data_IF_509087114001
#
_entry.id   IF_509087114001
#
_cell.length_a   1.000
_cell.length_b   1.000
_cell.length_c   1.000
_cell.angle_alpha   90.00
_cell.angle_beta   90.00
_cell.angle_gamma   90.00
#
_symmetry.space_group_name_H-M   'P 1'
#
loop_
_entity.id
_entity.type
_entity.pdbx_description
1 polymer ?
2 non-polymer ?
3 non-polymer ?
4 water ?
#
# COMPACT_ATOMS: atom_id res chain seq x y z
N UNK A 3 -14.41 -5.52 26.44
CA UNK A 3 -15.30 -4.57 25.71
C UNK A 3 -14.79 -4.36 24.29
N UNK A 4 -15.63 -3.75 23.46
CA UNK A 4 -15.26 -3.49 22.05
C UNK A 4 -14.50 -2.17 21.95
N UNK A 5 -13.30 -2.20 21.36
CA UNK A 5 -12.53 -0.95 21.23
C UNK A 5 -13.25 0.02 20.30
N UNK A 6 -12.93 1.30 20.40
CA UNK A 6 -13.53 2.30 19.54
C UNK A 6 -13.21 1.97 18.09
N UNK A 7 -14.19 2.17 17.21
CA UNK A 7 -13.98 1.93 15.79
C UNK A 7 -14.86 2.90 15.02
N UNK A 8 -14.44 3.32 13.81
CA UNK A 8 -15.24 4.25 13.03
C UNK A 8 -16.53 3.62 12.53
N UNK A 9 -17.62 4.39 12.55
CA UNK A 9 -18.92 3.89 12.11
C UNK A 9 -19.33 4.53 10.78
N UNK A 10 -18.66 5.61 10.42
CA UNK A 10 -18.93 6.32 9.17
C UNK A 10 -17.59 6.80 8.64
N UNK A 11 -17.52 7.04 7.33
CA UNK A 11 -16.26 7.46 6.73
C UNK A 11 -15.61 8.69 7.38
N UNK A 12 -16.42 9.65 7.82
CA UNK A 12 -15.86 10.85 8.44
C UNK A 12 -15.22 10.55 9.80
N UNK A 13 -15.56 9.41 10.41
CA UNK A 13 -14.99 9.06 11.70
C UNK A 13 -13.49 8.79 11.58
N UNK A 14 -13.01 8.56 10.35
CA UNK A 14 -11.59 8.32 10.17
C UNK A 14 -10.79 9.55 10.59
N UNK A 15 -11.47 10.68 10.78
CA UNK A 15 -10.78 11.89 11.22
C UNK A 15 -10.19 11.65 12.61
N UNK A 16 -10.79 10.73 13.35
CA UNK A 16 -10.34 10.44 14.72
C UNK A 16 -9.19 9.46 14.86
N UNK A 17 -8.68 8.91 13.74
CA UNK A 17 -7.57 7.98 13.81
C UNK A 17 -6.50 8.19 12.74
N UNK A 18 -6.82 8.96 11.70
CA UNK A 18 -5.88 9.22 10.61
C UNK A 18 -4.59 9.90 11.05
N UNK A 19 -4.62 10.60 12.19
CA UNK A 19 -3.43 11.29 12.67
C UNK A 19 -2.68 10.54 13.79
N UNK A 20 -3.12 9.32 14.08
CA UNK A 20 -2.49 8.51 15.10
C UNK A 20 -1.30 7.78 14.50
N UNK A 21 -0.32 8.56 14.05
CA UNK A 21 0.88 8.01 13.41
C UNK A 21 1.88 7.48 14.44
N UNK A 22 2.23 6.20 14.28
CA UNK A 22 3.15 5.54 15.19
C UNK A 22 4.57 5.39 14.63
N UNK A 23 4.68 5.37 13.30
CA UNK A 23 5.98 5.21 12.63
C UNK A 23 6.16 6.21 11.50
N UNK A 24 7.41 6.58 11.25
CA UNK A 24 7.75 7.52 10.18
C UNK A 24 7.15 8.91 10.42
N UNK A 25 6.73 9.58 9.35
CA UNK A 25 6.17 10.90 9.50
C UNK A 25 7.24 11.96 9.30
N UNK A 26 7.03 13.15 9.87
CA UNK A 26 7.99 14.25 9.73
C UNK A 26 9.30 14.02 10.48
N UNK A 27 9.25 13.18 11.52
CA UNK A 27 10.42 12.88 12.33
C UNK A 27 11.41 11.94 11.63
N UNK A 28 12.58 12.45 11.29
CA UNK A 28 13.59 11.62 10.63
C UNK A 28 14.65 11.17 11.62
N UNK A 29 14.99 9.88 11.60
CA UNK A 29 16.01 9.36 12.50
C UNK A 29 17.40 9.65 11.94
N UNK A 30 18.40 9.60 12.81
CA UNK A 30 19.79 9.86 12.44
C UNK A 30 20.29 9.02 11.28
N UNK A 31 19.71 7.85 11.09
CA UNK A 31 20.12 6.96 10.01
C UNK A 31 19.42 7.25 8.69
N UNK A 32 18.43 8.14 8.72
CA UNK A 32 17.68 8.47 7.51
C UNK A 32 18.55 9.18 6.47
N UNK A 33 18.43 8.76 5.20
CA UNK A 33 19.20 9.34 4.08
C UNK A 33 19.14 10.87 4.03
N UNK A 34 18.01 11.44 4.45
CA UNK A 34 17.87 12.89 4.42
C UNK A 34 17.96 13.55 5.78
N UNK A 35 18.53 12.84 6.75
CA UNK A 35 18.65 13.36 8.11
C UNK A 35 19.41 14.69 8.19
N UNK A 36 20.48 14.81 7.41
CA UNK A 36 21.29 16.02 7.44
C UNK A 36 20.92 17.01 6.33
N UNK A 37 19.74 16.82 5.74
CA UNK A 37 19.28 17.70 4.68
C UNK A 37 18.21 18.63 5.25
N UNK A 38 18.60 19.86 5.54
CA UNK A 38 17.70 20.84 6.12
C UNK A 38 16.47 21.06 5.24
N UNK A 39 16.70 21.19 3.95
CA UNK A 39 15.62 21.39 2.99
C UNK A 39 14.64 20.22 3.00
N UNK A 40 15.19 19.01 3.02
CA UNK A 40 14.36 17.80 3.03
C UNK A 40 13.55 17.71 4.32
N UNK A 41 14.17 18.07 5.45
CA UNK A 41 13.50 18.04 6.74
C UNK A 41 12.27 18.94 6.73
N UNK A 42 12.43 20.16 6.21
CA UNK A 42 11.32 21.09 6.17
C UNK A 42 10.22 20.60 5.23
N UNK A 43 10.63 20.01 4.11
CA UNK A 43 9.70 19.50 3.14
C UNK A 43 8.86 18.38 3.76
N UNK A 44 9.50 17.52 4.56
CA UNK A 44 8.79 16.42 5.20
C UNK A 44 7.80 16.94 6.23
N UNK A 45 8.14 18.05 6.86
CA UNK A 45 7.26 18.67 7.86
C UNK A 45 6.05 19.21 7.10
N UNK A 46 6.30 19.76 5.92
CA UNK A 46 5.24 20.29 5.06
C UNK A 46 4.25 19.19 4.69
N UNK A 47 4.74 18.09 4.12
CA UNK A 47 3.85 16.99 3.76
C UNK A 47 3.11 16.46 4.99
N UNK A 48 3.82 16.34 6.10
CA UNK A 48 3.20 15.84 7.33
C UNK A 48 2.05 16.76 7.76
N UNK A 49 2.28 18.07 7.70
CA UNK A 49 1.25 19.04 8.08
C UNK A 49 0.01 18.94 7.19
N UNK A 50 0.21 18.74 5.90
CA UNK A 50 -0.92 18.63 4.97
C UNK A 50 -1.80 17.48 5.38
N UNK A 51 -1.19 16.37 5.79
CA UNK A 51 -1.95 15.20 6.20
C UNK A 51 -2.64 15.41 7.53
N UNK A 52 -1.93 15.97 8.50
CA UNK A 52 -2.50 16.21 9.82
C UNK A 52 -3.68 17.17 9.77
N UNK A 53 -3.59 18.17 8.91
CA UNK A 53 -4.67 19.15 8.80
C UNK A 53 -5.83 18.71 7.93
N UNK A 54 -5.63 17.64 7.16
CA UNK A 54 -6.69 17.14 6.28
C UNK A 54 -7.87 16.59 7.09
N UNK A 55 -9.07 16.81 6.58
CA UNK A 55 -10.30 16.31 7.21
C UNK A 55 -11.18 15.70 6.14
N UNK A 56 -11.93 14.65 6.47
CA UNK A 56 -12.79 14.02 5.47
C UNK A 56 -13.66 15.03 4.76
N UNK A 57 -13.72 14.92 3.44
CA UNK A 57 -14.53 15.84 2.66
C UNK A 57 -13.67 16.85 1.93
N UNK A 58 -12.48 17.12 2.46
CA UNK A 58 -11.57 18.08 1.83
C UNK A 58 -10.99 17.52 0.54
N UNK A 59 -10.75 18.37 -0.46
CA UNK A 59 -10.15 17.80 -1.67
C UNK A 59 -8.73 17.60 -1.15
N UNK A 60 -8.01 16.56 -1.59
CA UNK A 60 -6.66 16.36 -1.09
C UNK A 60 -5.74 17.45 -1.65
N UNK A 61 -5.06 18.19 -0.77
CA UNK A 61 -4.17 19.25 -1.25
C UNK A 61 -3.22 18.79 -2.35
N UNK A 62 -3.20 19.53 -3.44
CA UNK A 62 -2.31 19.18 -4.54
C UNK A 62 -0.98 19.88 -4.27
N UNK A 63 0.11 19.24 -4.70
CA UNK A 63 1.43 19.78 -4.44
C UNK A 63 2.27 19.92 -5.70
N UNK A 64 2.99 21.02 -5.81
CA UNK A 64 3.86 21.20 -6.96
C UNK A 64 5.15 20.53 -6.53
N UNK A 65 5.42 19.34 -7.07
CA UNK A 65 6.63 18.63 -6.69
C UNK A 65 7.87 19.28 -7.27
N UNK A 66 8.98 19.18 -6.54
CA UNK A 66 10.23 19.78 -7.00
C UNK A 66 10.87 18.95 -8.11
N UNK A 67 11.85 19.53 -8.79
CA UNK A 67 12.53 18.81 -9.86
C UNK A 67 13.21 17.57 -9.28
N UNK A 68 13.77 17.70 -8.09
CA UNK A 68 14.45 16.60 -7.43
C UNK A 68 13.47 15.45 -7.12
N UNK A 69 12.31 15.82 -6.58
CA UNK A 69 11.31 14.81 -6.25
C UNK A 69 10.81 14.11 -7.51
N UNK A 70 10.57 14.88 -8.58
CA UNK A 70 10.11 14.31 -9.83
C UNK A 70 11.14 13.37 -10.42
N UNK A 71 12.41 13.75 -10.36
CA UNK A 71 13.48 12.91 -10.90
C UNK A 71 13.62 11.62 -10.11
N UNK A 72 13.48 11.72 -8.79
CA UNK A 72 13.57 10.54 -7.93
C UNK A 72 12.44 9.59 -8.32
N UNK A 73 11.23 10.13 -8.43
CA UNK A 73 10.08 9.32 -8.83
C UNK A 73 10.31 8.68 -10.20
N UNK A 74 10.90 9.47 -11.11
CA UNK A 74 11.15 8.97 -12.45
C UNK A 74 12.05 7.75 -12.47
N UNK A 75 13.11 7.78 -11.67
CA UNK A 75 14.06 6.68 -11.60
C UNK A 75 13.38 5.43 -11.04
N UNK A 76 12.63 5.61 -9.96
CA UNK A 76 11.92 4.50 -9.34
C UNK A 76 10.93 3.92 -10.34
N UNK A 77 10.13 4.80 -10.94
CA UNK A 77 9.12 4.40 -11.92
C UNK A 77 9.76 3.72 -13.14
N UNK A 78 10.83 4.31 -13.65
CA UNK A 78 11.51 3.76 -14.81
C UNK A 78 12.04 2.34 -14.55
N UNK A 79 12.76 2.18 -13.44
CA UNK A 79 13.34 0.88 -13.08
C UNK A 79 12.30 -0.20 -12.82
N UNK A 80 11.26 0.11 -12.06
CA UNK A 80 10.24 -0.88 -11.77
C UNK A 80 9.44 -1.27 -13.00
N UNK A 81 9.18 -0.29 -13.87
CA UNK A 81 8.41 -0.55 -15.08
C UNK A 81 9.12 -1.48 -16.05
N UNK A 82 10.43 -1.65 -15.86
CA UNK A 82 11.20 -2.54 -16.72
C UNK A 82 10.91 -3.98 -16.32
N UNK A 83 10.51 -4.16 -15.07
CA UNK A 83 10.22 -5.48 -14.53
C UNK A 83 8.75 -5.92 -14.59
N UNK A 84 7.83 -4.97 -14.55
CA UNK A 84 6.40 -5.28 -14.57
C UNK A 84 5.89 -6.20 -15.67
N UNK A 85 6.25 -5.91 -16.93
CA UNK A 85 5.76 -6.77 -18.02
C UNK A 85 5.96 -8.28 -17.79
N UNK A 86 7.11 -8.65 -17.26
CA UNK A 86 7.41 -10.05 -17.03
C UNK A 86 7.23 -10.54 -15.60
N UNK A 87 7.10 -9.61 -14.66
CA UNK A 87 6.96 -9.99 -13.25
C UNK A 87 5.60 -9.79 -12.60
N UNK A 88 4.83 -8.81 -13.07
CA UNK A 88 3.54 -8.51 -12.47
C UNK A 88 2.37 -9.34 -12.97
N UNK A 89 1.40 -9.58 -12.09
CA UNK A 89 0.20 -10.36 -12.42
C UNK A 89 -0.59 -9.59 -13.48
N UNK A 90 -1.35 -10.31 -14.30
CA UNK A 90 -2.10 -9.64 -15.35
C UNK A 90 -3.08 -8.56 -14.88
N UNK A 91 -3.67 -8.74 -13.69
CA UNK A 91 -4.61 -7.74 -13.18
C UNK A 91 -3.90 -6.41 -12.94
N UNK A 92 -2.63 -6.47 -12.55
CA UNK A 92 -1.87 -5.25 -12.31
C UNK A 92 -1.58 -4.59 -13.66
N UNK A 93 -1.08 -5.40 -14.60
CA UNK A 93 -0.76 -4.91 -15.93
C UNK A 93 -1.96 -4.30 -16.63
N UNK A 94 -3.15 -4.80 -16.33
CA UNK A 94 -4.37 -4.30 -16.94
C UNK A 94 -4.78 -2.95 -16.36
N UNK A 95 -4.43 -2.71 -15.10
CA UNK A 95 -4.79 -1.48 -14.41
C UNK A 95 -3.77 -0.34 -14.38
N UNK A 96 -2.47 -0.67 -14.35
CA UNK A 96 -1.46 0.40 -14.31
C UNK A 96 -1.60 1.37 -15.48
N UNK A 97 -1.81 0.84 -16.70
CA UNK A 97 -1.97 1.69 -17.88
C UNK A 97 -3.17 2.62 -17.75
N UNK A 98 -4.22 2.10 -17.13
CA UNK A 98 -5.45 2.87 -16.93
C UNK A 98 -5.16 4.08 -16.04
N UNK A 99 -4.61 3.82 -14.86
CA UNK A 99 -4.26 4.89 -13.92
C UNK A 99 -3.32 5.89 -14.58
N UNK A 100 -2.32 5.37 -15.30
CA UNK A 100 -1.32 6.20 -15.96
C UNK A 100 -1.91 7.20 -16.94
N UNK A 101 -2.88 6.76 -17.73
CA UNK A 101 -3.51 7.62 -18.72
C UNK A 101 -4.38 8.71 -18.09
N UNK A 102 -5.30 8.30 -17.23
CA UNK A 102 -6.20 9.26 -16.60
C UNK A 102 -5.66 10.04 -15.40
N UNK A 103 -4.55 9.59 -14.80
CA UNK A 103 -4.00 10.29 -13.65
C UNK A 103 -2.63 10.92 -13.86
N UNK A 104 -2.06 10.75 -15.05
CA UNK A 104 -0.77 11.36 -15.33
C UNK A 104 0.50 10.70 -14.83
N UNK A 105 0.53 9.36 -14.81
CA UNK A 105 1.73 8.64 -14.40
C UNK A 105 2.76 8.75 -15.51
N UNK A 106 3.80 9.56 -15.31
CA UNK A 106 4.84 9.72 -16.31
C UNK A 106 6.19 9.82 -15.61
N UNK A 107 7.26 9.52 -16.33
CA UNK A 107 8.59 9.60 -15.73
C UNK A 107 8.89 11.01 -15.24
N UNK A 108 8.26 12.01 -15.87
CA UNK A 108 8.50 13.39 -15.48
C UNK A 108 7.32 14.06 -14.77
N UNK A 109 6.40 13.26 -14.24
CA UNK A 109 5.26 13.81 -13.53
C UNK A 109 4.74 12.87 -12.45
N UNK A 110 4.65 13.37 -11.23
CA UNK A 110 4.14 12.58 -10.12
C UNK A 110 2.63 12.80 -10.03
N UNK A 111 1.85 11.71 -10.12
CA UNK A 111 0.38 11.82 -10.05
C UNK A 111 -0.06 12.46 -8.73
N UNK A 112 -1.09 13.30 -8.79
CA UNK A 112 -1.62 13.96 -7.59
C UNK A 112 -2.58 13.01 -6.89
N UNK A 113 -2.48 12.88 -5.57
CA UNK A 113 -3.37 11.99 -4.82
C UNK A 113 -4.86 12.29 -5.06
N UNK A 114 -5.22 13.56 -5.14
CA UNK A 114 -6.62 13.92 -5.37
C UNK A 114 -7.12 13.33 -6.70
N UNK A 115 -6.29 13.39 -7.74
CA UNK A 115 -6.67 12.87 -9.04
C UNK A 115 -6.83 11.35 -8.98
N UNK A 116 -5.90 10.69 -8.29
CA UNK A 116 -5.97 9.24 -8.16
C UNK A 116 -7.21 8.87 -7.36
N UNK A 117 -7.47 9.63 -6.31
CA UNK A 117 -8.63 9.38 -5.47
C UNK A 117 -9.93 9.48 -6.27
N UNK A 118 -10.05 10.53 -7.08
CA UNK A 118 -11.26 10.70 -7.88
C UNK A 118 -11.41 9.60 -8.93
N UNK A 119 -10.29 9.15 -9.47
CA UNK A 119 -10.32 8.08 -10.47
C UNK A 119 -10.83 6.80 -9.81
N UNK A 120 -10.29 6.49 -8.63
CA UNK A 120 -10.72 5.29 -7.92
C UNK A 120 -12.18 5.37 -7.49
N UNK A 121 -12.60 6.56 -7.05
CA UNK A 121 -13.98 6.75 -6.62
C UNK A 121 -14.97 6.33 -7.70
N UNK A 122 -14.70 6.72 -8.94
CA UNK A 122 -15.59 6.38 -10.04
C UNK A 122 -15.46 4.93 -10.52
N UNK A 123 -14.32 4.31 -10.26
CA UNK A 123 -14.08 2.95 -10.70
C UNK A 123 -14.56 1.88 -9.70
N UNK A 124 -14.17 2.02 -8.43
CA UNK A 124 -14.54 1.04 -7.42
C UNK A 124 -15.06 1.65 -6.12
N UNK A 125 -15.14 2.97 -6.06
CA UNK A 125 -15.61 3.61 -4.85
C UNK A 125 -14.51 3.82 -3.84
N UNK A 126 -13.29 3.41 -4.18
CA UNK A 126 -12.17 3.60 -3.27
C UNK A 126 -11.74 5.06 -3.34
N UNK A 127 -11.18 5.55 -2.25
CA UNK A 127 -10.69 6.92 -2.19
C UNK A 127 -9.41 6.94 -1.39
N UNK A 128 -8.72 8.07 -1.46
CA UNK A 128 -7.46 8.22 -0.76
C UNK A 128 -7.55 9.29 0.32
N UNK A 129 -6.78 9.07 1.38
CA UNK A 129 -6.69 10.01 2.47
C UNK A 129 -5.19 10.18 2.71
N UNK A 130 -4.69 11.43 2.69
CA UNK A 130 -3.25 11.60 2.92
C UNK A 130 -2.95 11.30 4.37
N UNK A 131 -1.82 10.65 4.63
CA UNK A 131 -1.47 10.31 6.01
C UNK A 131 0.00 10.64 6.23
N UNK A 132 0.31 11.20 7.40
CA UNK A 132 1.68 11.60 7.73
C UNK A 132 2.66 10.45 7.79
N UNK A 133 2.21 9.31 8.32
CA UNK A 133 3.08 8.16 8.42
C UNK A 133 2.28 6.88 8.60
N UNK A 134 2.90 5.84 9.15
CA UNK A 134 2.18 4.60 9.32
C UNK A 134 1.35 4.57 10.60
N UNK A 135 0.14 4.02 10.48
CA UNK A 135 -0.79 3.91 11.60
C UNK A 135 -0.69 2.51 12.17
N UNK A 136 -1.47 2.24 13.20
CA UNK A 136 -1.50 0.91 13.78
C UNK A 136 -2.26 0.05 12.77
N UNK A 137 -2.07 -1.28 12.82
CA UNK A 137 -2.79 -2.14 11.88
C UNK A 137 -4.30 -1.90 11.99
N UNK A 138 -4.81 -1.82 13.22
CA UNK A 138 -6.23 -1.60 13.42
C UNK A 138 -6.74 -0.34 12.72
N UNK A 139 -6.06 0.78 12.93
CA UNK A 139 -6.49 2.03 12.31
C UNK A 139 -6.38 1.99 10.78
N UNK A 140 -5.27 1.48 10.27
CA UNK A 140 -5.13 1.41 8.82
C UNK A 140 -6.22 0.52 8.22
N UNK A 141 -6.44 -0.65 8.81
CA UNK A 141 -7.47 -1.54 8.28
C UNK A 141 -8.87 -0.96 8.38
N UNK A 142 -9.12 -0.16 9.42
CA UNK A 142 -10.44 0.44 9.59
C UNK A 142 -10.75 1.34 8.39
N UNK A 143 -9.71 1.94 7.82
CA UNK A 143 -9.91 2.78 6.66
C UNK A 143 -10.46 1.99 5.48
N UNK A 144 -9.94 0.78 5.29
CA UNK A 144 -10.38 -0.08 4.18
C UNK A 144 -11.87 -0.41 4.26
N UNK A 145 -12.42 -0.47 5.47
CA UNK A 145 -13.84 -0.78 5.65
C UNK A 145 -14.71 0.22 4.88
N UNK A 146 -14.21 1.43 4.71
CA UNK A 146 -14.94 2.48 3.99
C UNK A 146 -14.32 2.73 2.62
N UNK A 147 -13.53 1.76 2.15
CA UNK A 147 -12.83 1.86 0.88
C UNK A 147 -11.95 3.11 0.85
N UNK A 148 -11.26 3.33 1.97
CA UNK A 148 -10.34 4.45 2.08
C UNK A 148 -8.94 3.90 2.29
N UNK A 149 -8.01 4.32 1.45
CA UNK A 149 -6.63 3.89 1.57
C UNK A 149 -5.81 5.08 2.05
N UNK A 150 -5.28 4.97 3.27
CA UNK A 150 -4.44 6.03 3.82
C UNK A 150 -3.14 5.95 3.05
N UNK A 151 -2.73 7.09 2.49
CA UNK A 151 -1.57 7.13 1.62
C UNK A 151 -0.55 8.22 1.94
N UNK A 152 0.74 7.88 1.95
CA UNK A 152 1.78 8.88 2.19
C UNK A 152 1.91 9.71 0.93
N UNK A 153 2.34 10.96 1.08
CA UNK A 153 2.42 11.87 -0.04
C UNK A 153 3.85 12.34 -0.35
N UNK A 154 4.77 12.15 0.60
CA UNK A 154 6.15 12.58 0.44
C UNK A 154 6.98 11.61 -0.40
N UNK A 155 8.14 12.07 -0.85
CA UNK A 155 9.04 11.28 -1.68
C UNK A 155 10.32 10.96 -0.93
N UNK A 156 10.88 9.77 -1.16
CA UNK A 156 12.12 9.35 -0.52
C UNK A 156 13.22 10.36 -0.89
N UNK A 157 14.26 10.43 -0.06
CA UNK A 157 15.37 11.37 -0.32
C UNK A 157 16.06 11.04 -1.64
N UNK A 158 16.42 12.08 -2.39
CA UNK A 158 17.04 11.93 -3.69
C UNK A 158 18.41 11.25 -3.69
N UNK A 159 19.10 11.26 -2.56
CA UNK A 159 20.43 10.66 -2.47
C UNK A 159 20.43 9.16 -2.76
N UNK A 160 19.28 8.51 -2.55
CA UNK A 160 19.18 7.08 -2.81
C UNK A 160 17.76 6.70 -3.25
N UNK A 161 17.51 6.76 -4.57
CA UNK A 161 16.21 6.44 -5.17
C UNK A 161 15.78 4.99 -4.96
N UNK A 162 16.71 4.15 -4.56
CA UNK A 162 16.43 2.73 -4.34
C UNK A 162 16.27 2.41 -2.86
N UNK A 163 16.15 3.46 -2.04
CA UNK A 163 15.99 3.31 -0.59
C UNK A 163 14.57 2.88 -0.22
N UNK A 164 14.46 1.71 0.41
CA UNK A 164 13.15 1.18 0.80
C UNK A 164 12.85 1.12 2.30
N UNK A 165 13.89 1.11 3.17
CA UNK A 165 13.63 1.04 4.62
C UNK A 165 12.41 1.85 5.06
N UNK A 166 12.31 3.09 4.59
CA UNK A 166 11.15 3.92 4.90
C UNK A 166 10.32 4.05 3.63
N UNK A 167 9.05 3.62 3.67
CA UNK A 167 8.16 3.69 2.52
C UNK A 167 7.76 5.14 2.22
N UNK A 168 7.37 5.39 0.97
CA UNK A 168 6.98 6.73 0.55
C UNK A 168 5.82 6.69 -0.45
N UNK A 169 5.54 7.82 -1.08
CA UNK A 169 4.43 7.88 -2.02
C UNK A 169 4.62 7.01 -3.27
N UNK A 170 5.87 6.74 -3.64
CA UNK A 170 6.11 5.90 -4.82
C UNK A 170 5.54 4.51 -4.57
N UNK A 171 5.75 4.00 -3.36
CA UNK A 171 5.24 2.70 -2.96
C UNK A 171 3.73 2.68 -3.04
N UNK A 172 3.10 3.76 -2.61
CA UNK A 172 1.64 3.84 -2.63
C UNK A 172 1.12 3.86 -4.07
N UNK A 173 1.66 4.77 -4.86
CA UNK A 173 1.21 4.96 -6.24
C UNK A 173 1.48 3.83 -7.21
N UNK A 174 2.62 3.17 -7.06
CA UNK A 174 2.96 2.08 -7.95
C UNK A 174 2.59 0.72 -7.38
N UNK A 175 2.67 0.60 -6.06
CA UNK A 175 2.37 -0.68 -5.43
C UNK A 175 0.93 -0.94 -5.03
N UNK A 176 0.26 0.06 -4.46
CA UNK A 176 -1.11 -0.12 -3.99
C UNK A 176 -2.24 0.33 -4.90
N UNK A 177 -2.06 1.49 -5.51
CA UNK A 177 -3.13 2.09 -6.32
C UNK A 177 -3.73 1.32 -7.51
N UNK A 178 -2.89 0.87 -8.46
CA UNK A 178 -3.44 0.15 -9.61
C UNK A 178 -4.50 -0.90 -9.29
N UNK A 179 -4.20 -1.79 -8.35
CA UNK A 179 -5.16 -2.83 -8.02
C UNK A 179 -6.45 -2.36 -7.34
N UNK A 180 -6.44 -1.17 -6.75
CA UNK A 180 -7.63 -0.66 -6.11
C UNK A 180 -8.68 -0.32 -7.17
N UNK A 181 -8.25 -0.29 -8.43
CA UNK A 181 -9.13 -0.01 -9.55
C UNK A 181 -9.82 -1.29 -10.01
N UNK A 182 -9.37 -2.43 -9.48
CA UNK A 182 -9.95 -3.72 -9.86
C UNK A 182 -11.05 -4.07 -8.86
N UNK A 183 -12.31 -4.19 -9.35
CA UNK A 183 -13.47 -4.51 -8.51
C UNK A 183 -13.27 -5.65 -7.51
N UNK A 184 -12.78 -6.80 -7.98
CA UNK A 184 -12.59 -7.94 -7.08
C UNK A 184 -11.55 -7.65 -5.99
N UNK A 185 -10.47 -6.94 -6.36
CA UNK A 185 -9.43 -6.62 -5.39
C UNK A 185 -9.95 -5.60 -4.38
N UNK A 186 -10.75 -4.64 -4.84
CA UNK A 186 -11.32 -3.64 -3.95
C UNK A 186 -12.27 -4.29 -2.95
N UNK A 187 -13.06 -5.25 -3.41
CA UNK A 187 -14.00 -5.95 -2.54
C UNK A 187 -13.23 -6.76 -1.49
N UNK A 188 -12.19 -7.45 -1.94
CA UNK A 188 -11.34 -8.24 -1.06
C UNK A 188 -10.77 -7.35 0.06
N UNK A 189 -10.22 -6.20 -0.33
CA UNK A 189 -9.63 -5.26 0.60
C UNK A 189 -10.65 -4.70 1.58
N UNK A 190 -11.82 -4.31 1.07
CA UNK A 190 -12.84 -3.76 1.96
C UNK A 190 -13.31 -4.80 2.98
N UNK A 191 -13.44 -6.05 2.56
CA UNK A 191 -13.90 -7.07 3.50
C UNK A 191 -12.90 -7.34 4.62
N UNK A 192 -11.61 -7.17 4.35
CA UNK A 192 -10.62 -7.35 5.41
C UNK A 192 -10.86 -6.21 6.40
N UNK A 193 -11.09 -5.02 5.87
CA UNK A 193 -11.33 -3.86 6.72
C UNK A 193 -12.60 -4.02 7.55
N UNK A 194 -13.69 -4.43 6.90
CA UNK A 194 -14.96 -4.61 7.62
C UNK A 194 -14.85 -5.66 8.73
N UNK A 195 -14.16 -6.75 8.45
CA UNK A 195 -13.98 -7.82 9.44
C UNK A 195 -13.15 -7.35 10.64
N UNK A 196 -12.32 -6.34 10.44
CA UNK A 196 -11.46 -5.84 11.50
C UNK A 196 -12.12 -4.84 12.46
N UNK A 197 -13.22 -4.23 12.03
CA UNK A 197 -13.88 -3.22 12.86
C UNK A 197 -14.36 -3.73 14.21
N UNK A 198 -13.79 -3.17 15.26
CA UNK A 198 -14.14 -3.56 16.62
C UNK A 198 -13.76 -4.98 16.98
N UNK A 199 -12.97 -5.62 16.12
CA UNK A 199 -12.53 -6.98 16.35
C UNK A 199 -11.52 -7.05 17.49
N UNK A 200 -11.30 -8.25 18.01
CA UNK A 200 -10.35 -8.44 19.10
C UNK A 200 -8.92 -8.21 18.61
N UNK A 201 -8.00 -8.06 19.55
CA UNK A 201 -6.60 -7.85 19.19
C UNK A 201 -6.08 -9.03 18.38
N UNK A 202 -6.39 -10.23 18.85
CA UNK A 202 -5.94 -11.42 18.16
C UNK A 202 -6.51 -11.49 16.75
N UNK A 203 -7.77 -11.10 16.60
CA UNK A 203 -8.43 -11.11 15.29
C UNK A 203 -7.77 -10.10 14.35
N UNK A 204 -7.56 -8.89 14.83
CA UNK A 204 -6.92 -7.86 14.00
C UNK A 204 -5.53 -8.32 13.57
N UNK A 205 -4.79 -8.92 14.50
CA UNK A 205 -3.45 -9.41 14.18
C UNK A 205 -3.52 -10.43 13.04
N UNK A 206 -4.47 -11.36 13.13
CA UNK A 206 -4.60 -12.39 12.09
C UNK A 206 -5.02 -11.78 10.75
N UNK A 207 -5.94 -10.84 10.80
CA UNK A 207 -6.40 -10.18 9.57
C UNK A 207 -5.26 -9.37 8.96
N UNK A 208 -4.48 -8.69 9.80
CA UNK A 208 -3.36 -7.90 9.34
C UNK A 208 -2.33 -8.80 8.66
N UNK A 209 -2.12 -9.99 9.22
CA UNK A 209 -1.17 -10.93 8.65
C UNK A 209 -1.64 -11.45 7.30
N UNK A 210 -2.93 -11.75 7.17
CA UNK A 210 -3.46 -12.22 5.89
C UNK A 210 -3.35 -11.10 4.87
N UNK A 211 -3.59 -9.87 5.30
CA UNK A 211 -3.47 -8.70 4.41
C UNK A 211 -2.00 -8.61 3.97
N UNK A 212 -1.10 -8.81 4.91
CA UNK A 212 0.33 -8.74 4.64
C UNK A 212 0.76 -9.72 3.56
N UNK A 213 0.30 -10.96 3.65
CA UNK A 213 0.68 -11.98 2.69
C UNK A 213 -0.15 -12.06 1.41
N UNK A 214 -1.04 -11.10 1.23
CA UNK A 214 -1.85 -11.02 0.02
C UNK A 214 -1.60 -9.63 -0.56
N UNK A 215 -2.31 -8.63 -0.05
CA UNK A 215 -2.15 -7.26 -0.54
C UNK A 215 -0.70 -6.75 -0.53
N UNK A 216 0.06 -7.06 0.50
CA UNK A 216 1.43 -6.57 0.56
C UNK A 216 2.50 -7.41 -0.14
N UNK A 217 2.43 -8.74 0.03
CA UNK A 217 3.44 -9.62 -0.58
C UNK A 217 2.88 -10.84 -1.30
N UNK A 218 1.65 -10.73 -1.78
CA UNK A 218 1.04 -11.85 -2.47
C UNK A 218 1.57 -12.16 -3.85
N UNK A 219 1.48 -13.44 -4.21
CA UNK A 219 1.92 -13.92 -5.51
C UNK A 219 0.75 -14.60 -6.20
N UNK A 220 0.83 -14.72 -7.52
CA UNK A 220 -0.19 -15.40 -8.29
C UNK A 220 0.58 -16.37 -9.20
N UNK A 221 -0.13 -17.34 -9.77
CA UNK A 221 0.49 -18.29 -10.68
C UNK A 221 -0.38 -18.26 -11.93
N UNK A 222 0.15 -17.66 -13.00
CA UNK A 222 -0.60 -17.54 -14.23
C UNK A 222 0.15 -18.18 -15.37
N UNK A 223 -0.52 -19.14 -16.03
CA UNK A 223 0.07 -19.90 -17.12
C UNK A 223 1.25 -20.68 -16.56
N UNK A 224 1.16 -21.02 -15.28
CA UNK A 224 2.20 -21.78 -14.62
C UNK A 224 3.40 -20.96 -14.17
N UNK A 225 3.37 -19.66 -14.45
CA UNK A 225 4.46 -18.77 -14.08
C UNK A 225 4.14 -17.94 -12.84
N UNK A 226 5.05 -17.92 -11.87
CA UNK A 226 4.82 -17.12 -10.67
C UNK A 226 4.98 -15.64 -10.99
N UNK A 227 4.00 -14.84 -10.58
CA UNK A 227 4.03 -13.40 -10.80
C UNK A 227 3.61 -12.73 -9.49
N UNK A 228 3.87 -11.43 -9.36
CA UNK A 228 3.55 -10.75 -8.11
C UNK A 228 2.38 -9.77 -8.19
N UNK A 229 1.65 -9.62 -7.09
CA UNK A 229 0.58 -8.64 -7.02
C UNK A 229 0.68 -7.87 -5.70
N UNK A 230 1.59 -8.32 -4.83
CA UNK A 230 1.77 -7.64 -3.55
C UNK A 230 2.40 -6.27 -3.71
N UNK A 231 1.82 -5.27 -3.08
CA UNK A 231 2.34 -3.90 -3.17
C UNK A 231 3.82 -3.77 -2.77
N UNK A 232 4.22 -4.50 -1.74
CA UNK A 232 5.60 -4.44 -1.27
C UNK A 232 6.57 -5.05 -2.28
N UNK A 233 6.07 -5.93 -3.12
CA UNK A 233 6.89 -6.55 -4.14
C UNK A 233 6.91 -5.64 -5.38
N UNK A 234 5.75 -5.12 -5.74
CA UNK A 234 5.64 -4.25 -6.90
C UNK A 234 6.44 -2.95 -6.77
N UNK A 235 6.82 -2.57 -5.56
CA UNK A 235 7.58 -1.34 -5.37
C UNK A 235 9.01 -1.58 -4.90
N UNK A 236 9.45 -2.82 -4.93
CA UNK A 236 10.81 -3.15 -4.50
C UNK A 236 11.54 -3.98 -5.54
N UNK A 237 12.55 -3.39 -6.19
CA UNK A 237 13.32 -4.09 -7.20
C UNK A 237 13.95 -5.37 -6.65
N UNK A 238 14.58 -5.26 -5.50
CA UNK A 238 15.26 -6.41 -4.90
C UNK A 238 14.31 -7.55 -4.52
N UNK A 239 13.25 -7.25 -3.79
CA UNK A 239 12.36 -8.33 -3.38
C UNK A 239 11.51 -8.82 -4.54
N UNK A 240 11.30 -7.96 -5.53
CA UNK A 240 10.52 -8.33 -6.70
C UNK A 240 11.24 -9.49 -7.38
N UNK A 241 12.55 -9.34 -7.58
CA UNK A 241 13.35 -10.37 -8.21
C UNK A 241 13.51 -11.60 -7.32
N UNK A 242 13.76 -11.37 -6.03
CA UNK A 242 13.94 -12.46 -5.07
C UNK A 242 12.76 -13.42 -5.01
N UNK A 243 11.56 -12.86 -4.93
CA UNK A 243 10.34 -13.65 -4.82
C UNK A 243 10.12 -14.61 -6.00
N UNK A 244 10.42 -14.13 -7.21
CA UNK A 244 10.23 -14.96 -8.39
C UNK A 244 11.43 -15.82 -8.75
N UNK A 245 12.47 -15.79 -7.92
CA UNK A 245 13.64 -16.61 -8.17
C UNK A 245 13.36 -17.89 -7.38
N UNK A 246 13.98 -18.98 -7.78
CA UNK A 246 13.76 -20.23 -7.06
C UNK A 246 14.37 -20.22 -5.68
N UNK A 247 14.79 -19.05 -5.21
CA UNK A 247 15.42 -18.91 -3.90
C UNK A 247 14.44 -18.87 -2.74
N UNK A 248 13.24 -18.34 -2.99
CA UNK A 248 12.24 -18.21 -1.95
C UNK A 248 11.22 -19.33 -1.88
N UNK A 249 10.78 -19.63 -0.66
CA UNK A 249 9.79 -20.66 -0.40
C UNK A 249 8.42 -20.08 -0.79
N UNK A 250 7.60 -20.91 -1.43
CA UNK A 250 6.27 -20.46 -1.85
C UNK A 250 5.23 -21.51 -1.48
N UNK A 251 4.12 -21.05 -0.88
CA UNK A 251 3.04 -21.95 -0.47
C UNK A 251 1.69 -21.38 -0.88
N UNK A 252 0.64 -22.22 -0.92
CA UNK A 252 -0.70 -21.76 -1.29
C UNK A 252 -1.26 -20.88 -0.19
N UNK A 253 -2.02 -19.86 -0.56
CA UNK A 253 -2.63 -18.99 0.44
C UNK A 253 -3.68 -19.82 1.18
N UNK A 254 -3.62 -19.81 2.51
CA UNK A 254 -4.56 -20.55 3.34
C UNK A 254 -4.56 -19.84 4.69
N UNK A 255 -5.53 -18.93 4.87
CA UNK A 255 -5.68 -18.13 6.10
C UNK A 255 -5.28 -18.77 7.42
N UNK A 256 -5.83 -19.95 7.73
CA UNK A 256 -5.53 -20.64 8.98
C UNK A 256 -4.03 -20.86 9.17
N UNK A 257 -3.32 -21.04 8.07
CA UNK A 257 -1.88 -21.25 8.13
C UNK A 257 -1.15 -19.94 7.92
N UNK A 258 -1.52 -19.22 6.86
CA UNK A 258 -0.87 -17.96 6.54
C UNK A 258 -0.86 -16.98 7.72
N UNK A 259 -1.93 -16.94 8.50
CA UNK A 259 -2.01 -16.02 9.64
C UNK A 259 -1.00 -16.36 10.74
N UNK A 260 -0.43 -17.56 10.69
CA UNK A 260 0.55 -17.97 11.68
C UNK A 260 1.96 -17.50 11.32
N UNK A 261 2.14 -17.07 10.07
CA UNK A 261 3.43 -16.62 9.60
C UNK A 261 3.79 -15.24 10.15
N UNK A 262 5.04 -15.08 10.55
CA UNK A 262 5.50 -13.80 11.08
C UNK A 262 5.78 -12.87 9.90
N UNK A 263 5.37 -11.62 10.03
CA UNK A 263 5.57 -10.64 8.97
C UNK A 263 6.92 -9.96 9.17
N UNK A 264 7.84 -10.20 8.24
CA UNK A 264 9.17 -9.62 8.37
C UNK A 264 9.35 -8.25 7.73
N UNK A 265 10.24 -7.47 8.34
CA UNK A 265 10.61 -6.15 7.85
C UNK A 265 12.13 -6.17 7.90
N UNK A 266 12.78 -5.39 7.05
CA UNK A 266 14.23 -5.32 7.01
C UNK A 266 14.83 -6.45 6.16
N UNK A 267 14.14 -7.59 6.11
CA UNK A 267 14.62 -8.72 5.33
C UNK A 267 13.52 -9.27 4.41
N UNK A 268 13.89 -10.19 3.53
CA UNK A 268 12.91 -10.80 2.64
C UNK A 268 12.05 -11.73 3.48
N UNK A 269 10.84 -12.04 3.00
CA UNK A 269 9.95 -12.92 3.73
C UNK A 269 10.50 -14.34 3.68
N UNK A 270 10.21 -15.15 4.70
CA UNK A 270 10.67 -16.53 4.72
C UNK A 270 9.86 -17.37 3.75
N UNK A 271 8.64 -16.91 3.47
CA UNK A 271 7.76 -17.61 2.56
C UNK A 271 6.76 -16.64 1.93
N UNK A 272 6.43 -16.88 0.68
CA UNK A 272 5.44 -16.07 -0.03
C UNK A 272 4.27 -16.96 -0.36
N UNK A 273 3.07 -16.41 -0.33
CA UNK A 273 1.86 -17.17 -0.61
C UNK A 273 1.19 -16.84 -1.93
N UNK A 274 0.74 -17.89 -2.61
CA UNK A 274 0.09 -17.76 -3.90
C UNK A 274 -1.43 -17.81 -3.77
N UNK A 275 -2.11 -16.79 -4.26
CA UNK A 275 -3.57 -16.75 -4.24
C UNK A 275 -4.06 -17.21 -5.61
N UNK A 276 -5.10 -18.03 -5.64
CA UNK A 276 -5.63 -18.53 -6.91
C UNK A 276 -6.24 -17.42 -7.77
N UNK A 277 -6.89 -16.47 -7.10
CA UNK A 277 -7.53 -15.33 -7.74
C UNK A 277 -8.00 -14.44 -6.59
N UNK A 278 -8.36 -13.19 -6.90
CA UNK A 278 -8.84 -12.29 -5.85
C UNK A 278 -10.18 -12.79 -5.34
N UNK A 279 -10.97 -13.38 -6.25
CA UNK A 279 -12.26 -13.91 -5.84
C UNK A 279 -12.07 -15.06 -4.88
N UNK A 280 -11.11 -15.94 -5.17
CA UNK A 280 -10.86 -17.08 -4.30
C UNK A 280 -10.26 -16.68 -2.95
N UNK A 281 -9.35 -15.71 -2.97
CA UNK A 281 -8.75 -15.24 -1.73
C UNK A 281 -9.84 -14.65 -0.85
N UNK A 282 -10.77 -13.94 -1.48
CA UNK A 282 -11.89 -13.33 -0.76
C UNK A 282 -12.74 -14.44 -0.12
N UNK A 283 -13.04 -15.49 -0.89
CA UNK A 283 -13.83 -16.60 -0.37
C UNK A 283 -13.13 -17.26 0.81
N UNK A 284 -11.83 -17.50 0.67
CA UNK A 284 -11.07 -18.12 1.75
C UNK A 284 -11.08 -17.27 3.01
N UNK A 285 -11.04 -15.95 2.86
CA UNK A 285 -11.06 -15.08 4.03
C UNK A 285 -12.43 -15.09 4.69
N UNK A 286 -13.49 -15.25 3.90
CA UNK A 286 -14.83 -15.31 4.45
C UNK A 286 -14.95 -16.52 5.37
N UNK A 287 -14.46 -17.66 4.90
CA UNK A 287 -14.49 -18.90 5.67
C UNK A 287 -13.69 -18.72 6.95
N UNK A 288 -12.53 -18.10 6.81
CA UNK A 288 -11.63 -17.86 7.93
C UNK A 288 -12.22 -16.97 9.00
N UNK A 289 -12.69 -15.79 8.61
CA UNK A 289 -13.23 -14.84 9.56
C UNK A 289 -14.42 -15.38 10.36
N UNK A 290 -15.13 -16.36 9.79
CA UNK A 290 -16.26 -16.96 10.48
C UNK A 290 -15.78 -17.78 11.68
N UNK A 291 -14.48 -18.07 11.71
CA UNK A 291 -13.90 -18.85 12.79
C UNK A 291 -13.13 -18.03 13.81
N UNK A 292 -13.09 -16.71 13.63
CA UNK A 292 -12.37 -15.84 14.56
C UNK A 292 -13.21 -14.65 14.99
X LIG B 1 2.05 -0.64 1.60
X LIG C 1 -0.26 2.71 7.96
X LIG C 1 -0.27 4.66 6.70
X LIG C 1 -0.13 3.32 6.76
X LIG C 1 0.14 2.61 5.63
X LIG C 1 0.27 1.27 5.66
X LIG C 1 0.52 0.60 4.66
X LIG C 1 0.15 0.57 6.89
X LIG C 1 -0.13 1.36 8.06
X LIG C 1 -0.28 0.76 9.27
X LIG C 1 -0.15 -0.63 9.45
X LIG C 1 0.15 -1.45 8.25
X LIG C 1 0.28 -0.77 6.96
X LIG C 1 0.33 -3.00 8.19
X LIG C 1 1.08 -3.42 9.34
X LIG C 1 -1.02 -3.79 8.18
X LIG C 1 -1.63 -3.69 9.47
X LIG C 1 -1.99 -3.28 7.15
#
# INVERSE_FOLDING_TARGET
MESVPWFPKKISDLDHCANRVLMYGSELDADHPGFKDNVYRKRRKYFADLAMNYKHGDPIPKVEFTEEEIKTWGTVFRELNKLYPTHACREYLKNLPLLSKYCGYREDNIPQLEDVSNFLKERTGFSIRPVAGYLSPRDFLSGLAFRVFHCTQYVRHSSDPFYTPEPDTCHELLGHVPLLAEPSFAQFSQEIGLASLGASEEAVQKLATCYFFTVEFGLCKQDGQLRVFGAGLLSSISELKHALSGHAKVKPFDPKITCKQECLITTFQDVYFVSESFEDAKEKMREFTKTIKRPFGVKYN
FE FE
HBI N1 N2 C2 N3 C4 O4 C4A C8A N8 C7 C6 N5 C9 O9 C10 O10 C11
#
